data_IF_794370104582
#
_entry.id   IF_794370104582
#
_cell.length_a   1.000
_cell.length_b   1.000
_cell.length_c   1.000
_cell.angle_alpha   90.00
_cell.angle_beta   90.00
_cell.angle_gamma   90.00
#
_symmetry.space_group_name_H-M   'P 1'
#
loop_
_entity.id
_entity.type
_entity.pdbx_description
1 polymer ?
#
# COMPACT_ATOMS: atom_id res chain seq x y z
N UNK A 1 -6.83 20.61 -6.28
CA UNK A 1 -6.29 19.30 -7.29
C UNK A 1 -7.58 18.15 -7.50
N UNK A 2 -8.01 17.68 -8.57
CA UNK A 2 -9.17 16.64 -8.47
C UNK A 2 -8.44 15.22 -9.02
N UNK A 3 -8.49 14.61 -7.90
CA UNK A 3 -8.42 13.10 -7.90
C UNK A 3 -8.94 12.30 -8.75
N UNK A 4 -8.35 11.82 -10.02
CA UNK A 4 -9.50 11.12 -11.03
C UNK A 4 -10.35 10.05 -10.68
N UNK A 5 -11.21 9.65 -10.30
CA UNK A 5 -12.20 8.15 -10.39
C UNK A 5 -11.48 7.21 -11.02
N UNK A 6 -10.57 7.06 -11.36
CA UNK A 6 -9.38 5.84 -11.94
C UNK A 6 -8.35 5.93 -10.91
N UNK A 7 -8.36 4.47 -9.87
CA UNK A 7 -7.58 4.52 -9.24
C UNK A 7 -6.32 3.79 -9.91
N UNK A 8 -5.49 4.03 -10.27
CA UNK A 8 -4.56 3.64 -11.05
C UNK A 8 -2.59 4.33 -10.27
N UNK A 9 -1.71 3.55 -10.52
CA UNK A 9 -0.91 3.90 -10.48
C UNK A 9 -0.57 5.12 -11.08
N UNK A 10 -0.55 5.63 -12.35
CA UNK A 10 -0.15 6.63 -13.16
C UNK A 10 -1.11 7.67 -12.23
N UNK A 11 -1.99 7.40 -12.22
CA UNK A 11 -3.12 9.09 -11.27
C UNK A 11 -2.17 9.40 -10.29
N UNK A 12 -1.81 8.26 -9.48
CA UNK A 12 -1.05 8.64 -8.21
C UNK A 12 -0.10 9.53 -8.65
N UNK A 13 1.07 9.14 -9.65
CA UNK A 13 2.35 9.96 -9.61
C UNK A 13 1.77 10.82 -10.50
N UNK A 14 0.63 11.60 -11.12
CA UNK A 14 0.07 12.31 -11.97
C UNK A 14 0.01 13.58 -10.58
N UNK A 15 -0.53 13.06 -9.73
CA UNK A 15 -0.77 14.05 -8.72
C UNK A 15 0.16 14.05 -7.83
N UNK A 16 1.12 13.41 -7.53
CA UNK A 16 2.40 13.65 -6.92
C UNK A 16 3.19 14.54 -8.06
N UNK A 17 3.22 14.39 -9.13
CA UNK A 17 4.03 15.76 -10.36
C UNK A 17 3.00 16.70 -10.10
N UNK A 18 1.69 16.64 -9.49
CA UNK A 18 1.44 17.74 -9.74
C UNK A 18 1.81 18.33 -8.74
N UNK A 19 1.87 18.21 -7.60
CA UNK A 19 1.83 18.48 -5.74
C UNK A 19 3.45 19.10 -6.23
N UNK A 20 4.43 18.26 -6.95
CA UNK A 20 5.66 19.04 -6.99
C UNK A 20 5.73 19.85 -7.81
N UNK A 21 4.69 20.60 -8.19
CA UNK A 21 5.09 21.87 -9.76
C UNK A 21 4.05 22.86 -8.90
N UNK A 22 3.39 23.00 -8.56
CA UNK A 22 2.28 23.48 -7.16
C UNK A 22 2.74 22.79 -6.05
N UNK A 23 3.03 23.43 -4.88
CA UNK A 23 2.41 23.12 -3.69
C UNK A 23 1.34 23.71 -3.41
N UNK A 24 0.18 23.45 -3.92
CA UNK A 24 -0.90 23.74 -3.94
C UNK A 24 -1.76 23.90 -2.17
N UNK A 25 -1.96 25.34 -2.01
CA UNK A 25 -2.65 25.45 -0.69
C UNK A 25 -3.92 24.49 -1.35
N UNK A 26 -4.51 25.02 -2.17
CA UNK A 26 -5.93 24.77 -1.97
C UNK A 26 -6.16 22.86 -2.35
N UNK A 27 -7.63 22.54 -2.07
CA UNK A 27 -8.04 21.54 -1.28
C UNK A 27 -8.06 20.53 -2.73
N UNK A 28 -8.02 19.60 -2.20
CA UNK A 28 -8.24 18.14 -2.77
C UNK A 28 -9.22 17.99 -2.90
N UNK A 29 -9.80 17.59 -4.61
CA UNK A 29 -11.63 17.23 -4.21
C UNK A 29 -10.97 15.50 -4.49
N UNK A 30 -11.55 14.58 -4.09
CA UNK A 30 -11.57 13.12 -3.95
C UNK A 30 -13.11 12.78 -4.37
N UNK A 31 -13.11 11.54 -5.40
CA UNK A 31 -14.30 11.05 -5.75
C UNK A 31 -15.00 10.28 -4.62
N UNK A 32 -16.16 10.54 -4.71
CA UNK A 32 -17.10 9.23 -3.56
C UNK A 32 -16.39 7.80 -3.57
N UNK A 33 -16.60 7.07 -4.92
CA UNK A 33 -15.59 5.70 -4.91
C UNK A 33 -14.85 5.73 -6.15
N UNK A 34 -14.01 4.95 -6.06
CA UNK A 34 -12.97 4.69 -7.24
C UNK A 34 -13.64 4.05 -7.67
N UNK A 35 -13.10 4.12 -9.29
CA UNK A 35 -13.30 2.96 -10.44
C UNK A 35 -12.50 2.29 -10.62
N UNK A 36 -12.42 1.12 -11.39
CA UNK A 36 -11.05 0.47 -12.01
C UNK A 36 -9.92 0.26 -11.12
N UNK A 37 -10.31 -0.70 -9.60
CA UNK A 37 -8.90 -0.74 -8.86
C UNK A 37 -7.75 -1.53 -9.32
N UNK A 38 -6.80 -0.73 -10.34
CA UNK A 38 -5.81 -1.48 -11.09
C UNK A 38 -4.94 -1.92 -9.64
N UNK A 39 -4.26 -3.09 -10.16
CA UNK A 39 -2.82 -3.31 -9.51
C UNK A 39 -2.24 -2.08 -8.78
N UNK A 40 -2.50 -2.37 -7.20
CA UNK A 40 -1.77 -1.20 -6.67
C UNK A 40 -1.94 0.15 -7.04
N UNK A 41 -3.04 -0.04 -7.77
CA UNK A 41 -3.16 2.09 -7.60
C UNK A 41 -4.31 2.44 -6.71
N UNK A 42 -4.99 2.04 -6.02
CA UNK A 42 -5.40 2.18 -4.69
C UNK A 42 -4.72 2.80 -3.56
N UNK A 43 -3.43 2.08 -3.16
CA UNK A 43 -2.95 2.09 -2.37
C UNK A 43 -1.45 3.16 -2.60
N UNK A 44 -1.40 3.15 -4.01
CA UNK A 44 -0.49 4.64 -4.57
C UNK A 44 -1.51 5.89 -4.81
N UNK A 45 -2.52 5.95 -4.57
CA UNK A 45 -3.59 7.28 -4.23
C UNK A 45 -3.28 7.32 -2.59
N UNK A 46 -3.31 6.69 -2.13
CA UNK A 46 -2.86 6.46 -0.39
C UNK A 46 -1.46 7.13 -0.20
N UNK A 47 -0.46 6.82 -0.92
CA UNK A 47 0.64 7.49 -1.09
C UNK A 47 1.03 8.73 -1.05
N UNK A 48 0.15 9.50 -2.41
CA UNK A 48 -0.08 10.76 -3.10
C UNK A 48 -0.75 11.66 -1.59
N UNK A 49 -1.89 11.17 -1.11
CA UNK A 49 -2.70 11.70 -0.12
C UNK A 49 -1.75 11.58 1.11
N UNK A 50 -1.12 10.66 1.15
CA UNK A 50 -0.39 10.83 2.57
C UNK A 50 0.75 11.96 2.02
N UNK A 51 1.39 11.96 0.96
CA UNK A 51 2.48 13.04 0.28
C UNK A 51 1.73 14.59 0.52
N UNK A 52 0.84 14.46 0.22
CA UNK A 52 -0.34 16.06 0.11
C UNK A 52 -0.45 16.63 1.75
N UNK A 53 -0.61 15.80 2.16
CA UNK A 53 -1.22 15.79 3.93
C UNK A 53 0.00 16.20 4.84
N UNK A 54 1.50 15.63 4.00
CA UNK A 54 3.04 16.53 4.87
C UNK A 54 3.16 17.47 4.31
N UNK A 55 3.18 17.81 3.29
CA UNK A 55 3.22 18.89 2.21
C UNK A 55 2.38 20.01 2.52
N UNK A 56 2.02 19.99 3.61
CA UNK A 56 0.52 21.17 3.79
C UNK A 56 0.19 21.29 5.14
N UNK A 57 0.37 22.71 5.40
CA UNK A 57 -0.17 22.75 6.58
C UNK A 57 -1.38 22.35 7.36
N UNK A 58 -2.60 23.14 6.69
CA UNK A 58 -3.97 22.66 6.79
C UNK A 58 -4.56 22.01 5.76
N UNK A 59 -4.28 20.65 5.42
CA UNK A 59 -5.12 20.02 4.25
C UNK A 59 -6.36 20.12 4.18
N UNK A 60 -6.70 20.42 3.37
CA UNK A 60 -8.89 20.60 2.96
C UNK A 60 -8.92 19.84 1.78
N UNK A 61 -9.99 19.30 2.52
CA UNK A 61 -10.33 17.86 1.12
C UNK A 61 -12.07 18.74 0.75
N UNK A 62 -11.99 18.57 -0.06
CA UNK A 62 -13.16 19.20 -0.76
C UNK A 62 -14.26 17.52 -1.71
N UNK A 63 -14.91 16.98 -0.94
CA UNK A 63 -15.76 15.78 -1.44
C UNK A 63 -16.87 16.07 -2.54
N UNK A 64 -18.08 14.81 -2.58
CA UNK A 64 -18.84 14.90 -4.05
C UNK A 64 -19.83 15.06 -2.90
N UNK A 65 -20.43 14.35 -1.64
CA UNK A 65 -21.21 14.98 -0.98
C UNK A 65 -21.80 15.85 -1.06
N UNK A 66 -23.51 15.68 -1.48
CA UNK A 66 -23.99 16.80 -1.68
C UNK A 66 -24.30 18.06 -0.96
N UNK A 67 -24.57 17.06 0.73
CA UNK A 67 -24.51 18.72 1.29
C UNK A 67 -24.29 17.74 2.84
N UNK A 68 -24.08 18.51 4.04
CA UNK A 68 -24.31 18.37 5.69
C UNK A 68 -25.12 16.96 5.80
N UNK A 69 -25.98 16.88 5.12
CA UNK A 69 -27.32 15.71 5.80
C UNK A 69 -27.35 14.21 4.93
N UNK A 70 -26.34 14.57 4.15
CA UNK A 70 -25.41 13.34 3.18
C UNK A 70 -26.97 12.15 3.23
N UNK A 71 -27.88 12.72 2.41
CA UNK A 71 -29.35 12.00 2.30
C UNK A 71 -29.13 10.16 1.42
N UNK A 72 -28.00 9.83 0.58
CA UNK A 72 -27.37 9.01 -0.04
C UNK A 72 -26.58 7.98 0.38
N UNK A 73 -26.01 8.71 1.46
CA UNK A 73 -24.95 8.04 2.32
C UNK A 73 -23.41 8.27 1.77
N UNK A 74 -23.12 9.16 0.75
CA UNK A 74 -21.75 9.57 0.21
C UNK A 74 -20.36 9.38 1.13
N UNK A 75 -20.95 9.69 2.18
CA UNK A 75 -19.32 9.94 3.18
C UNK A 75 -19.32 8.66 3.85
N UNK A 76 -20.51 7.85 3.71
CA UNK A 76 -20.09 6.25 4.21
C UNK A 76 -19.25 5.75 2.92
N UNK A 77 -19.83 5.83 1.53
CA UNK A 77 -19.66 5.28 0.64
C UNK A 77 -17.52 5.18 0.30
N UNK A 78 -17.41 6.92 0.61
CA UNK A 78 -16.45 7.24 0.42
C UNK A 78 -15.63 6.70 1.57
N UNK A 79 -15.92 6.61 2.84
CA UNK A 79 -14.99 6.23 3.66
C UNK A 79 -14.49 5.09 4.00
N UNK A 80 -15.48 4.11 3.40
CA UNK A 80 -15.33 2.73 3.14
C UNK A 80 -14.03 2.35 1.69
N UNK A 81 -14.13 3.35 0.88
CA UNK A 81 -12.71 2.83 0.18
C UNK A 81 -11.29 3.44 1.01
N UNK A 82 -10.11 2.67 0.44
CA UNK A 82 -9.08 2.83 1.19
C UNK A 82 -8.70 4.18 1.33
N UNK A 83 -8.75 4.69 0.08
CA UNK A 83 -8.10 6.36 -0.09
C UNK A 83 -9.23 6.97 0.48
N UNK A 84 -10.13 7.00 0.76
CA UNK A 84 -11.39 7.88 1.13
C UNK A 84 -11.39 7.57 2.93
N UNK A 85 -10.53 6.61 3.21
CA UNK A 85 -10.45 6.43 5.24
C UNK A 85 -9.05 7.59 5.15
N UNK A 86 -8.19 7.20 4.48
CA UNK A 86 -7.12 7.83 4.69
C UNK A 86 -6.85 9.17 4.47
N UNK A 87 -7.70 9.66 3.23
CA UNK A 87 -8.11 11.02 2.90
C UNK A 87 -8.34 11.87 4.23
N UNK A 88 -9.99 11.02 4.89
CA UNK A 88 -10.64 12.13 5.57
C UNK A 88 -9.75 11.82 6.97
N UNK A 89 -8.95 10.83 7.43
CA UNK A 89 -8.19 11.15 8.09
C UNK A 89 -6.57 12.45 8.41
N UNK A 90 -6.45 12.13 7.49
CA UNK A 90 -5.18 13.43 6.90
C UNK A 90 -6.03 14.49 6.74
N UNK A 91 -6.99 15.08 6.36
CA UNK A 91 -7.49 16.19 6.46
C UNK A 91 -7.88 16.53 7.75
N UNK A 92 -7.49 18.00 8.21
CA UNK A 92 -8.18 19.32 9.00
C UNK A 92 -9.24 19.60 8.79
N UNK A 93 -9.71 19.88 7.52
CA UNK A 93 -11.14 20.33 6.91
C UNK A 93 -11.83 19.46 5.84
N UNK A 94 -12.70 19.47 6.05
CA UNK A 94 -13.36 18.92 4.97
C UNK A 94 -14.54 19.53 4.30
N UNK A 95 -15.02 19.80 2.81
CA UNK A 95 -16.39 20.64 2.50
C UNK A 95 -17.13 19.74 1.80
N UNK A 96 -18.49 19.51 1.64
CA UNK A 96 -19.40 19.37 0.77
C UNK A 96 -19.43 19.71 -0.19
N UNK A 97 -19.75 19.35 -1.66
CA UNK A 97 -19.98 20.02 -3.25
C UNK A 97 -20.51 21.55 -3.14
N UNK A 98 -21.74 21.41 -2.24
CA UNK A 98 -22.00 22.56 -2.19
C UNK A 98 -21.95 23.30 -1.16
N UNK A 99 -20.40 23.38 -0.81
CA UNK A 99 -19.14 24.33 0.17
C UNK A 99 -19.29 24.05 2.04
N UNK A 100 -20.54 23.51 2.37
CA UNK A 100 -21.32 23.14 3.92
C UNK A 100 -19.95 22.23 3.86
N UNK A 101 -19.70 22.90 5.35
CA UNK A 101 -18.47 22.02 5.90
C UNK A 101 -18.78 20.89 6.81
N UNK A 102 -18.31 19.49 6.58
CA UNK A 102 -18.68 18.18 6.76
C UNK A 102 -17.53 17.53 7.59
N UNK A 103 -16.13 18.22 7.97
CA UNK A 103 -15.54 18.13 8.74
C UNK A 103 -15.78 16.89 10.03
N UNK A 104 -16.49 17.11 10.63
CA UNK A 104 -16.42 16.63 11.82
C UNK A 104 -17.40 14.96 11.96
N UNK A 105 -18.45 15.50 10.87
CA UNK A 105 -19.33 14.36 10.48
C UNK A 105 -17.84 13.24 9.72
N UNK A 106 -17.59 13.22 8.48
CA UNK A 106 -16.95 12.52 7.93
C UNK A 106 -15.26 11.81 9.01
N UNK A 107 -15.07 12.71 9.45
CA UNK A 107 -14.07 12.42 10.51
C UNK A 107 -14.68 10.88 11.79
N UNK A 108 -15.70 11.40 11.81
CA UNK A 108 -16.52 10.27 12.66
C UNK A 108 -16.59 9.28 12.13
N UNK A 109 -17.17 9.47 10.89
CA UNK A 109 -17.08 8.63 9.61
C UNK A 109 -15.99 7.26 9.68
N UNK A 110 -14.98 8.22 9.54
CA UNK A 110 -13.88 7.52 9.10
C UNK A 110 -13.19 6.86 10.52
N UNK A 111 -13.19 7.17 11.58
CA UNK A 111 -13.21 7.00 12.87
C UNK A 111 -13.63 5.53 13.51
N UNK A 112 -15.44 5.54 13.17
CA UNK A 112 -16.06 4.46 13.27
C UNK A 112 -15.26 3.22 12.52
N UNK A 113 -15.45 3.81 11.25
CA UNK A 113 -14.95 2.58 10.21
C UNK A 113 -13.68 1.96 10.93
N UNK A 114 -12.33 2.54 11.00
CA UNK A 114 -11.57 2.67 11.68
C UNK A 114 -11.22 1.84 12.85
N UNK A 115 -11.75 1.89 13.91
CA UNK A 115 -12.46 1.02 14.94
C UNK A 115 -12.77 -0.32 14.88
N UNK A 116 -13.34 -0.60 13.64
CA UNK A 116 -13.46 -1.92 13.13
C UNK A 116 -12.24 -2.54 12.33
N UNK A 117 -11.66 -2.00 11.51
CA UNK A 117 -10.90 -2.23 11.09
C UNK A 117 -9.30 -2.51 12.06
N UNK A 118 -9.03 -2.09 13.23
CA UNK A 118 -8.47 -2.20 14.02
C UNK A 118 -8.71 -3.30 15.25
N UNK A 119 -9.80 -3.74 14.82
CA UNK A 119 -10.49 -5.01 15.77
C UNK A 119 -9.80 -6.06 15.59
N UNK A 120 -10.22 -7.30 16.24
CA UNK A 120 -9.76 -9.04 16.07
C UNK A 120 -9.91 -9.34 14.38
N UNK A 121 -11.66 -8.32 14.09
CA UNK A 121 -12.09 -8.98 12.91
C UNK A 121 -12.28 -8.10 11.45
N UNK A 122 -11.18 -7.70 11.45
CA UNK A 122 -11.27 -6.52 10.07
C UNK A 122 -12.06 -6.77 8.43
N UNK A 123 -12.38 -8.04 8.69
CA UNK A 123 -13.01 -7.89 7.35
C UNK A 123 -14.60 -7.52 7.28
N UNK A 124 -14.80 -7.48 8.88
CA UNK A 124 -16.83 -6.76 8.78
C UNK A 124 -16.57 -5.23 8.09
N UNK A 125 -15.70 -4.38 8.35
CA UNK A 125 -15.34 -3.34 7.76
C UNK A 125 -15.30 -3.30 6.42
N UNK A 126 -15.12 -4.15 5.66
CA UNK A 126 -14.76 -4.69 4.13
C UNK A 126 -15.88 -5.12 3.37
N UNK A 127 -15.97 -4.81 2.33
CA UNK A 127 -16.94 -5.81 1.33
C UNK A 127 -16.15 -6.28 0.18
N UNK A 128 -16.54 -6.96 -0.40
CA UNK A 128 -16.09 -7.99 -0.93
C UNK A 128 -14.74 -8.69 -0.50
N UNK A 129 -13.83 -9.39 -1.74
CA UNK A 129 -12.49 -10.04 -1.36
C UNK A 129 -11.54 -8.50 -1.28
N UNK A 130 -11.79 -8.38 0.17
CA UNK A 130 -10.44 -7.39 0.69
C UNK A 130 -10.33 -7.64 1.66
N UNK A 131 -8.76 -6.74 2.54
CA UNK A 131 -8.50 -6.89 3.68
C UNK A 131 -8.00 -5.72 4.03
N UNK A 132 -7.94 -4.97 4.72
CA UNK A 132 -7.38 -3.72 5.51
C UNK A 132 -6.40 -3.77 6.32
N UNK A 133 -5.46 -3.02 7.29
CA UNK A 133 -5.28 -2.98 8.42
C UNK A 133 -4.53 -1.36 8.31
N UNK A 134 -5.16 -0.23 8.94
CA UNK A 134 -4.64 0.63 8.91
C UNK A 134 -4.29 0.75 10.36
N UNK A 135 -2.77 1.75 10.56
CA UNK A 135 -2.48 2.48 11.64
C UNK A 135 -2.44 4.21 11.79
N UNK A 136 -2.87 5.05 12.58
CA UNK A 136 -2.75 6.22 12.39
C UNK A 136 -2.20 7.12 13.42
N UNK A 137 -1.14 7.15 13.69
CA UNK A 137 -0.05 7.46 14.57
C UNK A 137 -0.64 9.05 15.06
N UNK A 138 -1.00 9.86 14.21
CA UNK A 138 -1.03 11.39 14.78
C UNK A 138 -2.08 11.57 15.38
N UNK A 139 -3.31 10.47 15.86
CA UNK A 139 -4.61 10.48 16.28
C UNK A 139 -4.46 9.35 17.24
N UNK A 140 -3.55 9.12 17.80
CA UNK A 140 -3.18 8.03 19.04
C UNK A 140 -4.10 6.68 18.63
N UNK A 141 -3.97 6.28 17.13
CA UNK A 141 -4.86 5.33 16.75
C UNK A 141 -3.66 4.31 16.29
N UNK A 142 -2.38 4.36 16.81
CA UNK A 142 -1.15 3.55 16.21
C UNK A 142 -0.95 1.84 16.22
N UNK A 143 -1.89 1.83 17.13
CA UNK A 143 -1.86 0.01 17.90
C UNK A 143 -2.93 -0.40 17.37
N UNK A 144 -2.93 -1.14 15.88
CA UNK A 144 -4.51 -2.37 15.69
C UNK A 144 -4.20 -3.39 16.40
N UNK A 145 -5.45 -3.94 16.88
CA UNK A 145 -5.22 -5.09 17.79
C UNK A 145 -4.54 -6.26 17.53
N UNK A 146 -4.73 -6.75 15.95
CA UNK A 146 -3.88 -7.58 14.95
C UNK A 146 -2.32 -7.70 14.97
N UNK A 147 -1.93 -6.38 15.18
CA UNK A 147 -0.74 -5.85 14.90
C UNK A 147 0.20 -5.98 16.36
N UNK A 148 -0.45 -5.72 17.28
CA UNK A 148 0.11 -5.17 18.71
C UNK A 148 -0.65 -5.81 19.54
N UNK A 149 -0.05 -6.10 21.04
CA UNK A 149 -0.41 -6.40 22.34
C UNK A 149 -0.22 -4.84 23.01
N UNK A 150 -0.98 -4.39 24.36
CA UNK A 150 -0.41 -3.96 25.25
C UNK A 150 -0.15 -4.69 26.11
N UNK A 151 0.91 -3.54 26.98
CA UNK A 151 1.44 -4.30 28.21
C UNK A 151 0.75 -4.08 29.34
N UNK A 152 1.34 -3.97 30.50
CA UNK A 152 0.57 -4.13 31.86
C UNK A 152 0.21 -2.73 32.18
N UNK A 153 1.54 -1.41 31.45
CA UNK A 153 1.13 -0.38 31.78
C UNK A 153 0.34 0.32 30.30
N UNK A 154 -0.50 -0.55 29.36
CA UNK A 154 -0.98 -0.30 28.40
C UNK A 154 -0.33 0.99 27.09
N UNK A 155 1.07 0.21 26.99
CA UNK A 155 1.93 0.68 25.98
C UNK A 155 1.92 -0.06 25.33
N UNK A 156 1.62 0.52 23.91
CA UNK A 156 1.50 -0.62 22.46
C UNK A 156 2.97 -1.28 22.23
N UNK A 157 2.82 -2.67 22.25
CA UNK A 157 4.42 -3.70 21.95
C UNK A 157 3.63 -4.20 20.40
N UNK A 158 4.90 -4.08 19.38
CA UNK A 158 4.94 -4.85 18.05
C UNK A 158 4.43 -6.56 18.39
N UNK A 159 3.56 -7.36 17.64
CA UNK A 159 3.36 -8.54 18.17
C UNK A 159 4.47 -9.21 17.13
N UNK A 160 4.90 -10.53 17.50
CA UNK A 160 6.47 -11.14 17.17
C UNK A 160 5.74 -11.77 15.52
N UNK A 161 6.75 -12.38 14.66
CA UNK A 161 6.24 -12.90 13.23
C UNK A 161 4.88 -13.85 13.28
N UNK A 162 4.99 -14.42 14.39
CA UNK A 162 3.94 -15.82 14.36
C UNK A 162 2.73 -14.87 13.98
N UNK A 163 2.30 -13.68 14.90
CA UNK A 163 0.63 -13.06 14.74
C UNK A 163 0.70 -12.60 13.57
N UNK A 164 1.84 -12.19 12.65
CA UNK A 164 1.68 -11.76 11.36
C UNK A 164 1.43 -12.90 10.45
N UNK A 165 2.16 -13.74 10.63
CA UNK A 165 1.74 -15.11 9.98
C UNK A 165 0.42 -15.49 9.84
N UNK A 166 -0.32 -15.41 11.51
CA UNK A 166 -2.23 -15.31 11.35
C UNK A 166 -2.57 -14.27 10.70
N UNK A 167 -2.17 -12.80 10.78
CA UNK A 167 -2.75 -12.12 9.69
C UNK A 167 -2.99 -12.02 8.08
N UNK A 168 -1.69 -12.99 7.67
CA UNK A 168 -1.68 -13.55 6.25
C UNK A 168 -2.29 -14.54 6.20
N UNK A 169 -2.80 -15.32 6.57
CA UNK A 169 -3.56 -16.40 6.76
C UNK A 169 -5.24 -15.60 6.87
N UNK A 170 -5.63 -15.02 7.36
CA UNK A 170 -6.61 -14.08 7.43
C UNK A 170 -7.13 -13.39 6.10
N UNK A 171 -6.40 -12.95 5.96
CA UNK A 171 -5.74 -12.46 4.29
C UNK A 171 -6.29 -13.08 3.10
N UNK A 172 -5.41 -14.70 3.51
CA UNK A 172 -5.84 -15.75 2.46
C UNK A 172 -7.46 -16.39 2.46
N UNK A 173 -7.52 -16.78 3.68
CA UNK A 173 -8.55 -16.83 4.00
C UNK A 173 -10.02 -16.02 3.48
N UNK A 174 -9.69 -15.11 3.63
CA UNK A 174 -10.97 -13.32 3.16
C UNK A 174 -10.89 -13.31 1.53
N UNK A 175 -9.72 -12.84 0.85
CA UNK A 175 -9.79 -12.61 -0.33
C UNK A 175 -9.37 -13.85 -1.38
N UNK A 176 -8.99 -15.08 -0.84
CA UNK A 176 -9.12 -16.58 -2.09
C UNK A 176 -9.97 -17.32 -1.82
N UNK A 177 -10.79 -17.60 -2.76
CA UNK A 177 -12.05 -18.25 -3.44
C UNK A 177 -11.67 -19.77 -2.56
N UNK A 178 -12.50 -20.44 -2.16
CA UNK A 178 -11.83 -21.94 -1.33
C UNK A 178 -11.68 -22.91 -2.51
N UNK A 179 -12.05 -22.99 -3.72
CA UNK A 179 -11.96 -23.08 -5.21
C UNK A 179 -10.51 -23.22 -5.86
N UNK A 180 -9.86 -22.18 -5.39
CA UNK A 180 -8.32 -21.62 -5.59
C UNK A 180 -7.07 -21.65 -4.63
N UNK A 181 -7.61 -22.31 -3.36
CA UNK A 181 -6.76 -22.23 -1.84
C UNK A 181 -5.80 -22.99 -2.13
N UNK A 182 -5.57 -24.19 -2.99
CA UNK A 182 -4.27 -24.77 -3.82
C UNK A 182 -3.62 -23.94 -4.19
N UNK A 183 -3.77 -23.22 -5.14
CA UNK A 183 -3.06 -22.18 -5.55
C UNK A 183 -2.58 -21.19 -4.79
N UNK A 184 -2.43 -21.37 -3.96
CA UNK A 184 -1.24 -20.65 -2.69
C UNK A 184 -0.70 -21.89 -1.74
N UNK A 185 0.49 -21.50 -1.76
CA UNK A 185 1.66 -22.92 -0.99
C UNK A 185 1.57 -22.04 0.32
N UNK A 186 1.49 -23.09 1.25
CA UNK A 186 1.67 -23.02 2.47
C UNK A 186 2.63 -21.57 2.74
N UNK A 187 3.82 -22.11 1.99
CA UNK A 187 5.24 -21.15 2.24
C UNK A 187 5.05 -19.58 2.10
N UNK A 188 4.08 -19.23 1.08
CA UNK A 188 3.35 -18.11 0.37
C UNK A 188 3.02 -17.63 1.56
N UNK A 189 2.04 -17.84 2.19
CA UNK A 189 1.66 -17.12 3.63
C UNK A 189 2.25 -16.98 4.89
N UNK A 190 3.39 -18.20 4.86
CA UNK A 190 4.38 -17.89 6.03
C UNK A 190 5.40 -16.83 5.35
N UNK A 191 5.94 -16.95 4.04
CA UNK A 191 6.66 -15.48 3.33
C UNK A 191 6.15 -14.26 3.55
N UNK A 192 4.41 -14.19 3.33
CA UNK A 192 3.71 -12.89 3.44
C UNK A 192 3.77 -12.27 4.98
N UNK A 193 3.65 -13.04 5.64
CA UNK A 193 3.90 -12.82 7.33
C UNK A 193 5.16 -12.56 7.57
N UNK A 194 6.51 -12.96 7.65
CA UNK A 194 7.44 -12.67 7.83
C UNK A 194 7.64 -11.26 6.97
N UNK A 195 7.63 -11.01 5.55
CA UNK A 195 7.60 -10.14 5.10
C UNK A 195 6.75 -8.59 5.84
N UNK A 196 5.52 -8.99 6.11
CA UNK A 196 4.72 -8.15 6.89
C UNK A 196 5.28 -7.76 7.77
N UNK A 197 5.53 -8.41 8.75
CA UNK A 197 6.17 -8.08 10.41
C UNK A 197 7.55 -7.16 10.15
N UNK A 198 8.61 -7.97 9.52
CA UNK A 198 9.36 -7.23 8.74
C UNK A 198 9.47 -5.84 8.48
N UNK A 199 8.25 -5.23 7.04
CA UNK A 199 7.77 -4.00 6.62
C UNK A 199 6.95 -3.78 8.47
N UNK A 200 6.34 -3.96 9.11
CA UNK A 200 5.98 -3.15 9.89
C UNK A 200 6.89 -2.64 11.18
N UNK A 201 7.71 -3.70 11.46
CA UNK A 201 9.22 -3.56 12.38
C UNK A 201 9.78 -2.17 11.92
N UNK A 202 10.22 -2.11 10.63
CA UNK A 202 10.99 -1.04 9.88
C UNK A 202 10.31 0.33 10.08
N UNK A 203 8.98 0.43 9.75
CA UNK A 203 7.85 0.85 10.05
C UNK A 203 7.41 1.85 11.36
N UNK A 204 7.69 0.89 12.34
CA UNK A 204 7.77 0.96 13.96
C UNK A 204 9.17 2.05 13.95
N UNK A 205 10.22 1.41 13.72
CA UNK A 205 11.90 1.72 13.97
C UNK A 205 12.03 3.17 13.42
N UNK A 206 11.43 3.44 11.99
CA UNK A 206 11.57 4.68 11.16
C UNK A 206 10.40 5.62 10.48
N UNK A 207 9.56 4.81 10.65
CA UNK A 207 8.33 5.47 9.44
C UNK A 207 7.38 6.30 10.16
N UNK A 208 7.79 6.70 11.76
CA UNK A 208 6.86 7.73 12.70
C UNK A 208 7.23 8.92 13.23
N UNK A 209 8.75 8.97 12.20
CA UNK A 209 9.54 10.44 12.61
C UNK A 209 10.30 10.87 10.84
N UNK A 210 10.63 12.41 10.96
CA UNK A 210 11.00 12.63 9.32
C UNK A 210 12.08 12.12 9.28
N UNK A 211 13.08 12.92 8.52
CA UNK A 211 14.77 12.45 8.01
C UNK A 211 15.30 13.51 9.53
N UNK A 212 14.80 14.07 10.08
CA UNK A 212 15.72 14.64 11.17
C UNK A 212 14.99 14.41 12.83
N UNK A 213 14.17 13.31 12.68
CA UNK A 213 13.81 12.59 13.97
C UNK A 213 12.52 12.99 14.63
N UNK A 214 11.93 14.29 13.99
CA UNK A 214 10.98 14.82 14.52
C UNK A 214 9.69 13.92 14.19
N UNK A 215 9.03 13.88 15.07
CA UNK A 215 7.47 13.22 14.93
C UNK A 215 6.60 13.50 14.22
N UNK A 216 6.01 12.72 12.72
CA UNK A 216 5.47 13.29 12.03
C UNK A 216 3.76 13.86 12.19
N UNK A 217 3.66 15.16 11.73
CA UNK A 217 2.15 15.57 12.11
C UNK A 217 1.07 14.88 11.51
N UNK A 218 1.33 14.31 10.36
CA UNK A 218 0.34 13.67 9.62
C UNK A 218 1.18 11.79 8.96
N UNK A 219 0.63 10.95 10.04
CA UNK A 219 1.38 9.32 10.12
C UNK A 219 0.00 8.72 9.74
N UNK A 220 0.36 7.51 8.44
CA UNK A 220 -0.83 6.30 8.40
C UNK A 220 0.37 5.32 7.80
N UNK A 221 0.33 4.27 8.70
CA UNK A 221 0.84 2.82 7.99
C UNK A 221 -0.17 1.71 7.73
N UNK A 222 -0.20 1.34 6.96
CA UNK A 222 -1.40 0.39 6.09
C UNK A 222 -1.12 -1.06 5.90
N UNK A 223 -1.95 -2.01 5.54
CA UNK A 223 -1.80 -3.21 4.75
C UNK A 223 -3.10 -2.97 3.87
N UNK A 224 -2.93 -3.06 2.58
CA UNK A 224 -4.06 -3.36 1.63
C UNK A 224 -3.89 -4.72 1.20
N UNK A 225 -5.21 -5.96 1.03
CA UNK A 225 -4.97 -7.00 0.32
C UNK A 225 -6.47 -7.07 -0.40
N UNK A 226 -6.17 -7.46 -2.00
CA UNK A 226 -7.47 -7.53 -2.44
C UNK A 226 -7.29 -8.71 -3.59
N UNK A 227 -8.39 -9.69 -3.88
CA UNK A 227 -8.49 -10.29 -5.34
C UNK A 227 -8.73 -9.47 -6.38
N UNK A 228 -8.20 -10.15 -7.13
CA UNK A 228 -8.76 -9.05 -8.46
C UNK A 228 -8.98 -10.34 -9.54
N UNK A 229 -10.31 -10.57 -10.25
CA UNK A 229 -11.42 -11.12 -11.26
C UNK A 229 -11.37 -10.74 -12.13
N UNK A 230 -10.00 -10.93 -13.11
CA UNK A 230 -10.10 -9.58 -14.38
C UNK A 230 -11.14 -10.63 -15.61
N UNK A 231 -11.87 -9.94 -16.05
CA UNK A 231 -12.17 -10.60 -17.33
C UNK A 231 -11.27 -9.78 -18.54
N UNK A 232 -10.94 -10.93 -19.35
CA UNK A 232 -10.31 -10.80 -20.84
C UNK A 232 -10.35 -9.73 -21.21
N UNK A 233 -11.73 -9.11 -21.37
CA UNK A 233 -11.83 -7.96 -22.22
C UNK A 233 -11.94 -6.71 -21.53
N UNK A 234 -12.03 -6.95 -20.15
CA UNK A 234 -11.48 -5.88 -19.03
C UNK A 234 -9.84 -5.65 -18.81
N UNK A 235 -8.83 -6.62 -19.38
CA UNK A 235 -7.41 -6.65 -19.14
C UNK A 235 -6.92 -5.21 -19.37
N UNK A 236 -7.55 -4.66 -20.36
CA UNK A 236 -6.87 -3.40 -20.72
C UNK A 236 -6.81 -2.50 -19.77
N UNK A 237 -8.27 -2.59 -19.64
CA UNK A 237 -8.96 -1.72 -18.24
C UNK A 237 -8.11 -1.80 -16.80
N UNK A 238 -7.60 -3.15 -17.10
CA UNK A 238 -7.03 -3.09 -15.53
C UNK A 238 -5.33 -2.88 -15.54
N UNK A 239 -5.16 -2.88 -16.98
CA UNK A 239 -3.28 -2.64 -16.20
C UNK A 239 -3.45 -1.34 -16.53
N UNK A 240 -4.57 -0.39 -17.28
CA UNK A 240 -4.45 1.13 -17.91
C UNK A 240 -3.34 1.04 -18.87
N UNK A 241 -2.51 2.69 -18.19
CA UNK A 241 -1.38 2.95 -19.12
C UNK A 241 -0.04 2.60 -18.56
N UNK A 242 -0.01 1.36 -17.93
CA UNK A 242 0.64 0.83 -17.52
C UNK A 242 1.77 -0.44 -18.38
N UNK A 243 2.68 0.26 -19.21
CA UNK A 243 3.50 -0.89 -20.06
C UNK A 243 3.71 -2.31 -19.54
N UNK A 244 4.51 -1.83 -17.90
CA UNK A 244 5.51 -3.51 -17.33
C UNK A 244 3.87 -4.10 -17.04
N UNK A 245 2.91 -3.61 -16.34
CA UNK A 245 1.84 -4.75 -15.85
C UNK A 245 1.06 -5.17 -16.78
N UNK A 246 1.05 -4.65 -17.91
CA UNK A 246 0.26 -5.30 -19.36
C UNK A 246 1.04 -6.12 -20.01
N UNK A 247 2.72 -6.43 -20.15
CA UNK A 247 3.28 -6.81 -20.50
C UNK A 247 3.43 -8.21 -19.55
N UNK A 248 3.39 -8.11 -18.21
CA UNK A 248 3.14 -9.21 -17.35
C UNK A 248 1.80 -9.85 -17.40
N UNK A 249 1.10 -9.23 -17.36
CA UNK A 249 -0.59 -9.96 -17.18
C UNK A 249 -0.40 -10.64 -18.45
N UNK A 250 -0.37 -10.19 -19.75
CA UNK A 250 -0.05 -10.95 -21.07
C UNK A 250 0.12 -12.12 -21.17
N UNK A 251 1.09 -12.44 -20.12
CA UNK A 251 1.97 -13.76 -19.56
C UNK A 251 0.95 -15.03 -18.87
N UNK A 252 -0.01 -14.01 -18.41
CA UNK A 252 -0.69 -14.83 -17.04
C UNK A 252 -1.67 -15.97 -17.99
N UNK A 253 -2.43 -17.01 -17.36
CA UNK A 253 -3.16 -17.88 -17.78
C UNK A 253 -4.41 -17.67 -16.52
N UNK A 254 -6.01 -17.71 -17.41
CA UNK A 254 -6.89 -18.03 -16.09
C UNK A 254 -6.24 -19.36 -15.55
N UNK A 255 -6.94 -19.66 -14.14
CA UNK A 255 -7.00 -20.82 -13.50
C UNK A 255 -7.50 -22.08 -13.87
N UNK A 256 -8.70 -22.41 -14.96
CA UNK A 256 -9.21 -23.02 -15.41
C UNK A 256 -9.92 -22.25 -16.72
N UNK A 257 -9.84 -24.05 -17.19
CA UNK A 257 -10.31 -23.69 -18.77
C UNK A 257 -11.56 -23.27 -18.65
N UNK A 258 -12.41 -23.31 -17.79
CA UNK A 258 -13.81 -22.80 -17.78
C UNK A 258 -13.89 -21.81 -16.96
N UNK A 259 -13.07 -21.16 -16.50
CA UNK A 259 -12.77 -19.74 -15.74
C UNK A 259 -12.37 -19.10 -16.82
N UNK A 260 -13.20 -17.84 -17.32
CA UNK A 260 -12.49 -16.85 -18.24
C UNK A 260 -11.55 -15.79 -17.68
N UNK A 261 -11.57 -16.09 -16.36
CA UNK A 261 -10.90 -14.24 -15.71
C UNK A 261 -9.58 -15.11 -15.07
N UNK A 262 -8.89 -13.82 -15.15
CA UNK A 262 -7.43 -13.82 -14.68
C UNK A 262 -7.61 -13.50 -13.17
N UNK A 263 -7.21 -14.30 -12.25
CA UNK A 263 -7.05 -14.14 -11.07
C UNK A 263 -5.62 -13.73 -10.44
N UNK A 264 -5.41 -12.64 -9.55
CA UNK A 264 -4.74 -12.40 -9.27
C UNK A 264 -4.93 -11.78 -7.46
N UNK A 265 -3.88 -12.11 -6.64
CA UNK A 265 -3.73 -11.42 -5.26
C UNK A 265 -3.12 -10.05 -5.20
N UNK A 266 -3.50 -9.40 -4.59
CA UNK A 266 -2.63 -8.08 -4.37
C UNK A 266 -2.23 -8.25 -3.01
N UNK A 267 -1.14 -7.60 -2.48
CA UNK A 267 -0.77 -7.09 -1.05
C UNK A 267 -0.22 -5.45 -0.88
N UNK A 268 -0.76 -5.05 -0.80
CA UNK A 268 0.05 -3.24 -0.48
C UNK A 268 0.40 -3.00 0.94
N UNK A 269 1.52 -2.94 0.79
CA UNK A 269 1.99 -1.92 2.29
C UNK A 269 2.59 -0.63 2.15
N UNK A 270 1.87 0.25 2.62
CA UNK A 270 2.29 1.64 2.82
C UNK A 270 2.44 2.24 4.07
N UNK A 271 3.27 3.06 4.39
CA UNK A 271 4.17 3.90 5.40
C UNK A 271 3.92 5.17 4.94
N UNK A 272 4.38 6.27 6.15
CA UNK A 272 4.56 7.69 5.80
C UNK A 272 5.53 7.75 5.90
N UNK A 273 6.50 7.35 6.38
CA UNK A 273 8.00 7.86 6.79
C UNK A 273 9.16 8.99 5.76
N UNK A 274 10.22 8.51 6.20
CA UNK A 274 11.45 9.13 5.17
C UNK A 274 11.68 8.17 3.83
N UNK A 275 11.27 7.18 3.66
CA UNK A 275 11.26 6.06 2.63
C UNK A 275 12.74 5.24 2.85
N UNK A 276 12.82 4.03 2.17
CA UNK A 276 14.03 3.53 1.99
C UNK A 276 15.80 4.05 2.06
N UNK A 277 15.74 4.47 1.34
CA UNK A 277 17.00 5.68 0.83
C UNK A 277 17.60 6.34 2.23
N UNK A 278 16.69 6.83 2.57
CA UNK A 278 17.11 7.97 4.07
C UNK A 278 16.69 7.27 5.36
N UNK A 279 15.97 6.12 4.99
CA UNK A 279 16.10 5.08 6.49
C UNK A 279 17.81 4.27 7.10
N UNK A 280 17.96 3.90 5.25
CA UNK A 280 18.99 3.05 5.66
C UNK A 280 20.55 3.90 5.62
N UNK A 281 20.56 5.24 4.84
CA UNK A 281 21.76 5.79 4.66
C UNK A 281 21.63 7.13 6.23
N UNK A 282 20.56 7.28 6.66
CA UNK A 282 20.05 8.61 8.37
C UNK A 282 20.71 9.55 7.19
N UNK A 283 20.53 9.83 6.11
CA UNK A 283 21.02 10.98 5.64
C UNK A 283 19.52 11.85 4.40
N UNK A 284 19.00 12.78 5.12
CA UNK A 284 18.16 13.51 4.09
C UNK A 284 18.27 12.90 2.24
N UNK A 285 16.62 12.57 2.09
CA UNK A 285 16.87 12.90 0.28
C UNK A 285 17.23 13.33 -0.32
N UNK A 286 16.95 14.77 0.25
CA UNK A 286 17.86 16.09 -0.71
C UNK A 286 19.38 15.80 -0.59
N UNK A 287 20.07 15.52 0.22
CA UNK A 287 21.48 15.29 0.17
C UNK A 287 22.06 14.05 -0.60
N UNK A 288 20.91 13.00 -1.29
CA UNK A 288 21.12 12.10 -1.83
C UNK A 288 21.27 12.34 -3.34
N UNK A 289 22.17 11.87 -4.20
CA UNK A 289 22.33 11.71 -5.93
C UNK A 289 21.53 11.22 -6.00
N UNK A 290 20.28 10.73 -7.36
CA UNK A 290 20.28 10.00 -7.66
C UNK A 290 20.20 8.48 -7.91
N UNK A 291 21.42 8.17 -8.00
CA UNK A 291 21.83 6.68 -7.94
C UNK A 291 22.49 6.54 -6.61
N UNK A 292 23.15 7.29 -5.53
CA UNK A 292 22.85 6.93 -3.93
C UNK A 292 21.90 6.49 -3.58
N UNK A 293 20.77 7.33 -3.60
CA UNK A 293 19.30 7.05 -3.62
C UNK A 293 18.81 5.39 -4.23
N UNK A 294 19.28 5.22 -5.96
CA UNK A 294 18.82 4.28 -6.02
C UNK A 294 19.32 2.92 -5.55
N UNK A 295 20.72 3.06 -5.16
CA UNK A 295 21.63 2.04 -4.87
C UNK A 295 21.33 1.99 -3.03
N UNK A 296 20.99 2.80 -2.32
CA UNK A 296 20.39 2.70 -1.34
C UNK A 296 19.12 2.22 -0.89
N UNK A 297 18.84 2.19 -1.83
CA UNK A 297 17.11 1.22 -1.53
C UNK A 297 17.53 -0.79 -2.49
N UNK A 298 18.48 -0.27 -3.33
CA UNK A 298 18.88 -2.02 -3.52
C UNK A 298 19.44 -2.39 -2.56
N UNK A 299 20.20 -2.45 -1.69
CA UNK A 299 20.35 -2.25 -0.35
C UNK A 299 19.56 -2.41 0.34
N UNK A 300 18.41 -2.43 0.47
CA UNK A 300 17.64 -3.14 1.44
C UNK A 300 16.73 -4.34 0.97
N UNK A 301 17.13 -4.65 -0.26
CA UNK A 301 16.81 -5.76 -0.32
C UNK A 301 17.94 -6.58 -0.19
N UNK A 302 19.03 -6.88 -0.31
CA UNK A 302 19.91 -7.64 0.76
C UNK A 302 19.75 -8.64 1.65
N UNK A 303 20.27 -9.30 1.37
CA UNK A 303 20.38 -10.39 3.03
C UNK A 303 20.53 -9.66 3.99
N UNK A 304 20.07 -9.59 5.60
CA UNK A 304 20.73 -8.72 6.92
C UNK A 304 20.71 -7.02 6.37
N UNK A 305 20.44 -6.45 5.56
CA UNK A 305 21.01 -5.61 5.46
C UNK A 305 20.80 -3.92 6.43
N UNK A 306 19.99 -4.52 7.18
CA UNK A 306 20.10 -3.79 8.08
C UNK A 306 20.56 -4.60 9.29
N UNK A 307 21.72 -4.63 9.96
CA UNK A 307 22.63 -5.40 10.77
C UNK A 307 22.19 -5.47 12.41
N UNK A 308 20.72 -5.70 12.36
CA UNK A 308 20.41 -6.34 14.05
C UNK A 308 20.56 -7.51 13.94
N UNK A 309 21.54 -8.56 15.15
CA UNK A 309 22.05 -9.41 14.96
C UNK A 309 20.91 -10.25 16.19
N UNK A 310 19.59 -10.21 15.53
CA UNK A 310 18.77 -11.27 15.86
C UNK A 310 18.62 -12.62 15.12
N UNK A 311 18.25 -13.54 15.26
CA UNK A 311 19.02 -14.93 14.48
C UNK A 311 18.23 -15.41 12.90
N UNK A 312 16.72 -14.20 12.87
CA UNK A 312 16.06 -14.29 12.03
C UNK A 312 15.40 -12.95 11.36
N UNK A 313 15.92 -12.07 11.45
CA UNK A 313 15.79 -10.25 11.09
C UNK A 313 16.60 -10.48 9.84
N UNK A 314 15.73 -9.62 8.89
CA UNK A 314 16.32 -9.56 7.44
C UNK A 314 15.81 -10.38 6.40
N UNK A 315 15.29 -11.44 6.39
CA UNK A 315 15.03 -12.69 5.58
C UNK A 315 13.55 -12.70 5.30
N UNK A 316 12.50 -11.87 5.43
CA UNK A 316 11.23 -11.55 5.19
C UNK A 316 10.95 -11.54 3.86
N UNK A 317 11.87 -9.75 3.59
CA UNK A 317 11.70 -9.48 2.06
C UNK A 317 12.57 -10.32 0.79
N UNK A 318 13.73 -11.04 1.22
CA UNK A 318 14.29 -12.00 0.36
C UNK A 318 13.15 -12.85 -0.12
N UNK A 319 12.99 -13.95 1.07
CA UNK A 319 11.85 -15.12 1.33
C UNK A 319 10.55 -14.48 0.30
N UNK A 320 10.30 -13.39 0.63
CA UNK A 320 8.94 -12.86 -0.33
C UNK A 320 9.02 -13.56 -1.97
N UNK A 321 10.49 -12.62 -2.04
CA UNK A 321 10.98 -11.82 -3.56
C UNK A 321 10.88 -13.44 -4.30
N UNK A 322 11.75 -14.50 -3.91
CA UNK A 322 12.05 -15.83 -4.08
C UNK A 322 10.72 -16.17 -4.52
N UNK A 323 9.52 -16.46 -3.17
CA UNK A 323 8.00 -17.22 -3.44
C UNK A 323 7.50 -16.44 -4.62
N UNK A 324 7.58 -15.37 -4.79
CA UNK A 324 6.80 -14.73 -5.78
C UNK A 324 7.68 -15.02 -7.47
N UNK A 325 8.90 -15.42 -6.89
CA UNK A 325 9.83 -15.40 -8.81
C UNK A 325 9.34 -17.17 -8.49
N UNK A 326 9.52 -18.05 -7.81
CA UNK A 326 8.78 -19.59 -7.95
C UNK A 326 7.60 -19.31 -8.49
N UNK A 327 6.66 -18.72 -7.89
CA UNK A 327 5.21 -18.58 -8.40
C UNK A 327 5.01 -17.33 -9.46
N UNK A 328 5.35 -16.82 -10.03
CA UNK A 328 5.47 -15.95 -11.42
C UNK A 328 4.87 -14.89 -10.88
N UNK A 329 5.17 -14.40 -9.88
CA UNK A 329 4.47 -13.18 -9.14
C UNK A 329 5.36 -11.83 -9.58
N UNK A 330 4.48 -10.64 -9.51
CA UNK A 330 5.21 -9.36 -9.72
C UNK A 330 5.19 -8.52 -8.37
N UNK A 331 6.89 -7.77 -8.45
CA UNK A 331 6.51 -6.31 -7.83
C UNK A 331 6.66 -4.94 -8.03
N UNK A 332 5.96 -4.33 -6.61
CA UNK A 332 6.20 -2.60 -7.43
C UNK A 332 6.94 -2.16 -5.79
N UNK A 333 7.81 -1.13 -5.91
CA UNK A 333 8.13 -0.51 -5.03
C UNK A 333 7.88 1.14 -5.30
N UNK A 334 8.03 1.95 -4.67
CA UNK A 334 7.32 3.38 -4.61
C UNK A 334 8.32 3.99 -3.11
N UNK A 335 9.42 4.73 -3.09
CA UNK A 335 9.95 5.52 -1.58
C UNK A 335 10.73 6.71 -2.52
N UNK A 336 10.98 7.52 -2.23
CA UNK A 336 11.38 8.55 -2.14
C UNK A 336 10.83 9.09 -3.39
N UNK A 337 12.01 9.07 -4.43
CA UNK A 337 12.70 9.67 -6.12
C UNK A 337 12.42 8.06 -6.69
N UNK A 338 12.28 7.27 -6.04
CA UNK A 338 12.31 5.70 -6.97
C UNK A 338 10.80 5.21 -6.96
N UNK A 339 10.46 4.39 -8.26
CA UNK A 339 9.81 3.99 -8.80
C UNK A 339 10.17 2.81 -9.87
N UNK A 340 10.14 1.65 -8.99
CA UNK A 340 11.18 0.52 -9.34
C UNK A 340 9.73 -0.88 -9.02
N UNK A 341 10.04 -1.39 -10.37
CA UNK A 341 9.82 -2.71 -10.57
C UNK A 341 10.04 -3.82 -10.78
N UNK A 342 9.92 -5.33 -10.52
CA UNK A 342 10.10 -6.59 -10.97
C UNK A 342 9.38 -7.40 -11.34
N UNK A 343 9.46 -8.24 -12.52
CA UNK A 343 9.10 -8.51 -13.19
C UNK A 343 9.67 -10.27 -12.77
N UNK A 344 9.41 -10.96 -11.40
CA UNK A 344 9.62 -12.17 -10.76
C UNK A 344 9.14 -13.38 -11.89
N UNK A 345 8.51 -13.13 -13.01
CA UNK A 345 7.82 -14.00 -13.67
C UNK A 345 9.03 -14.82 -14.51
N UNK A 346 9.73 -13.62 -15.03
CA UNK A 346 11.01 -14.37 -15.72
C UNK A 346 12.12 -14.48 -15.19
N UNK A 347 12.40 -14.27 -13.69
CA UNK A 347 13.66 -14.86 -13.07
C UNK A 347 13.64 -16.23 -12.08
N UNK A 348 12.34 -17.04 -12.75
CA UNK A 348 12.25 -18.79 -12.35
C UNK A 348 13.80 -19.29 -11.71
N UNK A 349 14.72 -19.20 -12.78
CA UNK A 349 15.78 -19.81 -12.57
C UNK A 349 17.04 -19.03 -11.62
N UNK A 350 16.77 -18.06 -10.84
CA UNK A 350 17.46 -17.46 -10.59
C UNK A 350 17.66 -17.64 -8.84
N UNK A 351 18.93 -17.81 -8.50
CA UNK A 351 19.16 -18.65 -6.95
C UNK A 351 18.41 -17.78 -5.63
N UNK A 352 18.50 -18.70 -4.41
CA UNK A 352 17.68 -17.71 -3.48
C UNK A 352 18.56 -16.87 -2.73
N UNK A 353 18.01 -15.45 -2.21
CA UNK A 353 18.11 -14.62 -2.15
C UNK A 353 19.01 -13.37 -3.14
N UNK A 354 19.00 -13.78 -4.54
CA UNK A 354 19.54 -13.22 -5.48
C UNK A 354 18.51 -11.75 -5.42
N UNK A 355 19.51 -10.73 -5.50
CA UNK A 355 18.00 -9.71 -5.46
C UNK A 355 17.37 -9.77 -6.98
N UNK A 356 16.36 -9.01 -6.98
CA UNK A 356 15.22 -9.19 -8.18
C UNK A 356 15.86 -7.88 -9.22
N UNK A 357 15.74 -7.85 -10.48
CA UNK A 357 15.91 -7.18 -11.66
C UNK A 357 15.17 -5.83 -11.24
N UNK A 358 15.44 -4.81 -10.66
CA UNK A 358 14.91 -3.98 -10.20
C UNK A 358 14.79 -2.89 -11.48
N UNK A 359 13.64 -2.43 -12.84
CA UNK A 359 13.40 -1.95 -13.50
C UNK A 359 12.69 -0.52 -13.31
N UNK A 360 13.50 0.77 -13.32
CA UNK A 360 12.52 1.88 -13.08
C UNK A 360 11.09 2.02 -13.90
N UNK A 361 9.98 2.24 -13.30
CA UNK A 361 8.45 2.62 -13.51
C UNK A 361 8.20 3.94 -13.63
N UNK A 362 7.52 4.21 -14.90
CA UNK A 362 7.93 3.28 -16.23
C UNK A 362 9.60 3.75 -16.22
N UNK A 363 9.77 2.87 -17.21
CA UNK A 363 11.38 2.73 -17.94
C UNK A 363 12.05 3.49 -18.31
N UNK A 364 10.85 4.92 -19.26
CA UNK A 364 11.49 5.54 -19.94
C UNK A 364 11.56 6.75 -18.71
N UNK A 365 11.68 7.09 -17.70
CA UNK A 365 11.87 7.71 -16.84
C UNK A 365 13.06 7.43 -15.65
N UNK A 366 14.43 8.37 -15.61
CA UNK A 366 14.95 8.56 -14.77
C UNK A 366 14.83 8.80 -13.03
N UNK A 367 13.93 9.70 -12.59
CA UNK A 367 13.47 10.15 -11.46
C UNK A 367 12.30 10.61 -11.46
N UNK A 368 11.43 10.33 -10.17
CA UNK A 368 10.27 10.74 -9.85
C UNK A 368 9.82 12.01 -9.20
N UNK A 369 8.78 12.75 -8.92
CA UNK A 369 8.62 13.21 -8.07
C UNK A 369 8.99 12.80 -6.41
N UNK A 370 8.98 13.46 -5.33
CA UNK A 370 9.20 12.71 -4.24
C UNK A 370 7.86 12.43 -4.04
N UNK A 371 7.84 11.04 -3.01
CA UNK A 371 6.89 10.38 -2.27
C UNK A 371 6.94 10.47 -0.80
N UNK A 372 6.74 10.63 -0.10
CA UNK A 372 6.35 10.13 1.44
C UNK A 372 5.85 8.56 1.48
N UNK A 373 7.03 8.06 2.39
CA UNK A 373 7.02 6.75 3.11
C UNK A 373 7.28 6.14 1.49
N UNK A 374 6.85 4.77 2.38
CA UNK A 374 7.30 3.53 0.96
C UNK A 374 6.03 2.93 0.52
N UNK A 375 5.91 2.88 -0.30
CA UNK A 375 4.91 1.47 -0.95
C UNK A 375 5.30 0.42 -1.66
N UNK A 376 5.28 -0.49 -1.25
CA UNK A 376 5.68 -2.06 -1.34
C UNK A 376 4.16 -2.85 -2.21
N UNK A 377 4.13 -3.07 -3.30
CA UNK A 377 3.03 -3.97 -3.86
C UNK A 377 3.58 -5.26 -4.41
N UNK A 378 2.76 -6.31 -4.06
CA UNK A 378 3.05 -7.52 -4.28
C UNK A 378 2.06 -8.19 -4.92
N UNK A 379 1.98 -8.63 -6.66
CA UNK A 379 1.02 -9.48 -7.28
C UNK A 379 1.11 -11.12 -7.17
N UNK A 380 0.04 -11.95 -6.79
CA UNK A 380 0.82 -13.35 -7.16
C UNK A 380 -0.20 -13.87 -8.43
N UNK A 381 -0.29 -14.52 -9.19
CA UNK A 381 -1.06 -15.20 -9.94
C UNK A 381 -1.94 -16.32 -9.25
N UNK A 382 -3.21 -16.22 -9.28
CA UNK A 382 -3.99 -17.90 -8.89
C UNK A 382 -4.28 -18.78 -9.98
N UNK A 383 -3.19 -19.73 -9.70
CA UNK A 383 -3.31 -20.82 -10.72
C UNK A 383 -3.35 -22.33 -10.60
N UNK A 384 -4.50 -23.12 -11.07
CA UNK A 384 -4.63 -24.12 -10.77
C UNK A 384 -3.82 -25.29 -11.20
N UNK A 385 -2.59 -26.26 -10.59
CA UNK A 385 -1.88 -26.81 -10.85
C UNK A 385 -2.96 -28.03 -11.47
N UNK A 386 -2.51 -28.48 -13.06
CA UNK A 386 -2.89 -29.52 -13.84
C UNK A 386 -3.18 -30.72 -13.03
#
# INVERSE_FOLDING_TARGET
MLVTKAMTVSAAEAMLSGLARDASSGPIRLPTKGHHHHAGGEAAVVQALITWAQSIRHPALQTYVPNAEDPDGQMTTLTRQFFGIAAALLCDRASAVDGAVISEALRAQALARLDVIQSERPREASRGPQYEVLCVDHLDRAAPRLLYDLDLEGQPSLKGTSAFIEVARQIDRTIVPRELSSSIPPSFTDAVGGALYELFRNTEDHARVDERGDRLGRSIRGVQARRHAIPQAKLAEFVGTSPPLAAYCARLRPPRATNKDLQLIEISVIDSGPGFAAAITKRPLAELTPVEEADAVRRCFQKHATGKTTSRSGLGLPNVVDILREHGGFMRLRTGRQSLYADLSLERRTPYGTLPEFVTWPSERETFPRASGTLLTILLPLVVEP
#
